data_IF_184092328668
#
_entry.id   IF_184092328668
#
_cell.length_a   1.000
_cell.length_b   1.000
_cell.length_c   1.000
_cell.angle_alpha   90.00
_cell.angle_beta   90.00
_cell.angle_gamma   90.00
#
_symmetry.space_group_name_H-M   'P 1'
#
loop_
_entity.id
_entity.type
_entity.pdbx_description
1 polymer ?
#
# COMPACT_ATOMS: atom_id res chain seq x y z
N UNK A 1 -28.75 -31.73 -25.27
CA UNK A 1 -28.30 -29.99 -25.60
C UNK A 1 -27.02 -29.47 -24.25
N UNK A 2 -26.43 -28.63 -24.96
CA UNK A 2 -25.18 -28.41 -24.27
C UNK A 2 -26.03 -26.86 -23.52
N UNK A 3 -25.73 -27.25 -22.14
CA UNK A 3 -26.36 -25.77 -21.19
C UNK A 3 -26.04 -24.67 -22.01
N UNK A 4 -26.28 -23.54 -22.00
CA UNK A 4 -26.69 -21.87 -22.42
C UNK A 4 -25.27 -21.47 -21.62
N UNK A 5 -24.36 -20.86 -22.54
CA UNK A 5 -23.19 -20.58 -21.30
C UNK A 5 -23.97 -19.44 -20.20
N UNK A 6 -23.42 -19.31 -19.01
CA UNK A 6 -23.95 -18.81 -17.99
C UNK A 6 -23.97 -17.61 -18.10
N UNK A 7 -25.01 -16.04 -17.79
CA UNK A 7 -24.34 -14.85 -17.94
C UNK A 7 -23.73 -14.53 -17.48
N UNK A 8 -22.33 -13.28 -17.95
CA UNK A 8 -21.07 -13.07 -16.79
C UNK A 8 -21.95 -12.47 -15.99
N UNK A 9 -21.57 -12.88 -14.62
CA UNK A 9 -22.05 -12.49 -13.67
C UNK A 9 -21.97 -11.31 -13.14
N UNK A 10 -22.76 -10.41 -12.79
CA UNK A 10 -23.10 -8.66 -12.75
C UNK A 10 -21.93 -8.44 -10.91
N UNK A 11 -20.83 -6.84 -11.45
CA UNK A 11 -19.68 -6.93 -10.20
C UNK A 11 -20.36 -6.96 -9.22
N UNK A 12 -21.36 -6.66 -8.91
CA UNK A 12 -22.01 -6.56 -7.44
C UNK A 12 -22.66 -7.79 -7.34
N UNK A 13 -22.98 -8.91 -7.87
CA UNK A 13 -23.24 -10.20 -7.53
C UNK A 13 -21.77 -10.23 -7.04
N UNK A 14 -20.68 -10.63 -8.29
CA UNK A 14 -19.72 -10.84 -7.76
C UNK A 14 -18.96 -10.51 -6.38
N UNK A 15 -18.86 -9.21 -6.07
CA UNK A 15 -18.59 -8.68 -4.65
C UNK A 15 -19.21 -9.44 -3.55
N UNK A 16 -20.48 -9.85 -3.65
CA UNK A 16 -21.06 -10.52 -2.65
C UNK A 16 -20.84 -12.03 -2.22
N UNK A 17 -20.55 -12.61 -3.49
CA UNK A 17 -19.89 -14.18 -3.46
C UNK A 17 -18.65 -14.03 -2.75
N UNK A 18 -17.68 -13.19 -3.49
CA UNK A 18 -16.40 -13.00 -2.81
C UNK A 18 -16.76 -12.48 -1.55
N UNK A 19 -17.37 -11.91 -0.91
CA UNK A 19 -17.37 -11.78 0.62
C UNK A 19 -18.04 -12.80 1.37
N UNK A 20 -18.94 -13.36 0.74
CA UNK A 20 -18.92 -15.12 1.54
C UNK A 20 -18.29 -15.74 1.73
N UNK A 21 -17.02 -16.00 0.55
CA UNK A 21 -15.99 -16.48 0.43
C UNK A 21 -15.25 -16.09 1.32
N UNK A 22 -14.82 -15.01 1.71
CA UNK A 22 -13.88 -14.41 2.77
C UNK A 22 -14.55 -14.68 3.80
N UNK A 23 -15.81 -14.84 4.37
CA UNK A 23 -16.18 -14.78 5.41
C UNK A 23 -16.12 -16.26 6.04
N UNK A 24 -16.28 -17.52 4.81
CA UNK A 24 -16.58 -19.25 5.22
C UNK A 24 -15.20 -19.01 5.14
N UNK A 25 -13.89 -18.23 4.75
CA UNK A 25 -12.61 -18.80 4.64
C UNK A 25 -11.55 -18.10 5.79
N UNK A 26 -12.16 -17.01 6.21
CA UNK A 26 -11.11 -16.63 7.30
C UNK A 26 -11.79 -16.08 8.40
N UNK A 27 -12.97 -16.10 8.59
CA UNK A 27 -13.85 -15.97 9.71
C UNK A 27 -14.41 -17.70 10.04
N UNK A 28 -14.82 -18.70 9.48
CA UNK A 28 -15.22 -19.64 9.74
C UNK A 28 -16.98 -19.74 9.92
N UNK A 29 -17.46 -18.66 9.18
CA UNK A 29 -19.23 -18.63 9.34
C UNK A 29 -19.43 -17.70 8.37
N UNK A 30 -20.82 -17.87 7.71
CA UNK A 30 -21.60 -16.79 7.32
C UNK A 30 -22.72 -16.63 7.46
N UNK A 31 -23.15 -15.80 8.35
CA UNK A 31 -25.26 -16.05 8.13
C UNK A 31 -25.66 -15.14 6.55
N UNK A 32 -26.85 -14.98 6.71
CA UNK A 32 -27.63 -14.30 6.25
C UNK A 32 -27.37 -12.53 6.58
N UNK A 33 -27.45 -12.42 7.85
CA UNK A 33 -27.56 -10.49 8.51
C UNK A 33 -26.89 -10.15 7.73
N UNK A 34 -25.16 -10.65 7.87
CA UNK A 34 -23.97 -10.27 7.59
C UNK A 34 -23.97 -9.71 6.01
N UNK A 35 -24.80 -10.43 5.15
CA UNK A 35 -24.60 -9.65 4.14
C UNK A 35 -26.14 -8.76 3.85
N UNK A 36 -26.99 -8.37 4.25
CA UNK A 36 -27.67 -7.61 4.63
C UNK A 36 -26.96 -6.03 5.04
N UNK A 37 -26.72 -6.63 6.19
CA UNK A 37 -25.82 -5.66 6.83
C UNK A 37 -24.96 -4.85 6.18
N UNK A 38 -23.90 -5.91 4.95
CA UNK A 38 -23.04 -5.43 4.55
C UNK A 38 -23.77 -4.51 3.38
N UNK A 39 -24.40 -4.95 2.60
CA UNK A 39 -24.70 -4.91 1.30
C UNK A 39 -26.18 -3.90 1.20
N UNK A 40 -26.82 -3.76 2.57
CA UNK A 40 -27.83 -3.22 2.22
C UNK A 40 -28.98 -4.23 1.33
N UNK A 41 -29.26 -4.90 1.38
CA UNK A 41 -30.05 -6.12 0.33
C UNK A 41 -31.41 -6.64 0.78
N UNK A 42 -31.92 -7.42 0.37
CA UNK A 42 -33.33 -7.53 0.98
C UNK A 42 -32.87 -9.10 1.31
N UNK A 43 -33.47 -9.57 2.38
CA UNK A 43 -33.24 -11.33 2.63
C UNK A 43 -32.97 -12.55 1.44
N UNK A 44 -34.08 -12.06 0.65
CA UNK A 44 -34.19 -12.79 -0.56
C UNK A 44 -32.99 -12.80 -1.56
N UNK A 45 -32.84 -11.55 -0.98
CA UNK A 45 -31.03 -11.80 -2.25
C UNK A 45 -30.27 -12.27 -1.63
N UNK A 46 -30.08 -12.30 -0.40
CA UNK A 46 -28.90 -12.70 0.03
C UNK A 46 -29.48 -14.18 0.40
N UNK A 47 -30.16 -15.00 0.68
CA UNK A 47 -30.44 -16.31 0.45
C UNK A 47 -29.84 -16.69 -0.66
N UNK A 48 -30.49 -15.85 -2.08
CA UNK A 48 -30.18 -16.39 -3.02
C UNK A 48 -28.75 -16.64 -3.66
N UNK A 49 -28.21 -15.28 -2.93
CA UNK A 49 -26.78 -15.31 -3.11
C UNK A 49 -25.64 -16.21 -2.66
N UNK A 50 -26.08 -16.76 -1.08
CA UNK A 50 -25.43 -18.04 -0.24
C UNK A 50 -26.17 -18.87 -1.33
N UNK A 51 -27.50 -19.43 -2.12
CA UNK A 51 -27.47 -20.53 -2.85
C UNK A 51 -26.81 -20.25 -4.11
N UNK A 52 -26.26 -19.32 -4.84
CA UNK A 52 -25.70 -18.76 -6.08
C UNK A 52 -24.19 -19.19 -5.65
N UNK A 53 -23.48 -19.09 -4.45
CA UNK A 53 -22.17 -19.45 -3.79
C UNK A 53 -22.13 -20.63 -4.08
N UNK A 54 -22.97 -21.66 -3.44
CA UNK A 54 -22.81 -23.35 -3.12
C UNK A 54 -22.80 -23.62 -4.47
N UNK A 55 -23.53 -23.23 -5.79
CA UNK A 55 -23.92 -23.64 -6.79
C UNK A 55 -22.36 -23.35 -7.68
N UNK A 56 -21.84 -22.37 -7.38
CA UNK A 56 -20.64 -22.33 -8.26
C UNK A 56 -19.45 -23.09 -7.19
N UNK A 57 -19.52 -23.05 -5.61
CA UNK A 57 -18.64 -23.57 -5.23
C UNK A 57 -18.97 -24.64 -4.02
N UNK A 58 -19.32 -25.83 -4.43
CA UNK A 58 -20.43 -26.73 -3.54
C UNK A 58 -19.40 -27.20 -2.35
N UNK A 59 -18.07 -27.25 -2.39
CA UNK A 59 -17.51 -27.97 -1.80
C UNK A 59 -16.58 -27.10 -0.50
N UNK A 60 -17.19 -25.57 -0.68
CA UNK A 60 -16.85 -24.38 -0.08
C UNK A 60 -17.96 -24.45 1.39
N UNK A 61 -18.65 -24.87 1.02
CA UNK A 61 -20.27 -24.25 2.02
C UNK A 61 -20.61 -25.42 2.89
N UNK A 62 -20.95 -25.44 3.53
CA UNK A 62 -21.93 -26.84 4.39
C UNK A 62 -22.87 -25.85 5.55
N UNK A 63 -23.83 -25.77 5.36
CA UNK A 63 -25.30 -25.38 6.11
C UNK A 63 -25.21 -26.19 7.76
N UNK A 64 -24.92 -25.46 8.57
CA UNK A 64 -25.17 -26.12 9.97
C UNK A 64 -26.34 -25.87 10.49
N UNK A 65 -27.16 -26.69 10.79
CA UNK A 65 -28.58 -26.74 10.66
C UNK A 65 -28.61 -26.41 12.68
N UNK A 66 -27.76 -26.70 13.32
CA UNK A 66 -28.06 -26.61 14.78
C UNK A 66 -27.50 -25.13 15.25
N UNK A 67 -26.52 -24.23 14.12
CA UNK A 67 -26.22 -23.35 14.25
C UNK A 67 -27.00 -22.09 13.97
N UNK A 68 -27.89 -22.46 12.96
CA UNK A 68 -28.21 -21.56 11.50
C UNK A 68 -27.80 -20.94 11.16
N UNK A 69 -26.28 -21.63 10.70
CA UNK A 69 -24.96 -20.64 9.81
C UNK A 69 -24.22 -21.79 9.16
N UNK A 70 -23.66 -20.64 8.06
CA UNK A 70 -23.06 -21.36 7.12
C UNK A 70 -21.44 -21.83 7.34
N UNK A 71 -20.87 -22.77 7.46
CA UNK A 71 -19.51 -23.01 7.87
C UNK A 71 -18.81 -23.56 6.72
N UNK A 72 -17.49 -23.51 6.52
CA UNK A 72 -16.52 -23.84 5.07
C UNK A 72 -16.56 -25.33 5.22
N UNK A 73 -16.64 -25.63 4.39
CA UNK A 73 -16.82 -27.38 3.65
C UNK A 73 -15.70 -27.60 3.92
N UNK A 74 -15.55 -28.80 4.20
CA UNK A 74 -14.05 -29.91 4.19
C UNK A 74 -12.97 -29.85 3.24
N UNK A 75 -13.66 -29.68 2.05
CA UNK A 75 -12.63 -29.23 0.89
C UNK A 75 -12.36 -27.69 0.37
N UNK A 76 -12.55 -26.80 0.79
CA UNK A 76 -12.41 -25.90 0.58
C UNK A 76 -11.29 -25.18 -0.35
N UNK A 77 -11.99 -24.55 -1.10
CA UNK A 77 -10.54 -24.30 -2.46
C UNK A 77 -11.57 -22.81 -3.39
N UNK A 78 -10.73 -21.32 -2.83
CA UNK A 78 -10.76 -20.30 -2.93
C UNK A 78 -11.56 -19.92 -4.46
N UNK A 79 -12.58 -19.46 -4.72
CA UNK A 79 -12.74 -19.33 -6.50
C UNK A 79 -12.68 -17.66 -6.45
N UNK A 80 -12.67 -16.78 -6.00
CA UNK A 80 -12.20 -15.24 -5.41
C UNK A 80 -10.93 -15.10 -4.85
N UNK A 81 -10.16 -14.24 -5.85
CA UNK A 81 -9.17 -13.89 -5.59
C UNK A 81 -8.90 -12.92 -4.35
N UNK A 82 -8.11 -13.09 -3.40
CA UNK A 82 -8.39 -12.66 -1.88
C UNK A 82 -6.44 -12.05 -1.55
N UNK A 83 -6.39 -11.31 -2.33
CA UNK A 83 -4.98 -10.00 -1.83
C UNK A 83 -5.10 -10.16 -0.73
N UNK A 84 -3.48 -10.30 -0.15
CA UNK A 84 -3.35 -10.21 1.52
C UNK A 84 -3.73 -9.51 2.21
N UNK A 85 -2.80 -7.79 1.54
CA UNK A 85 -3.51 -6.56 2.29
C UNK A 85 -4.94 -6.11 2.01
N UNK A 86 -5.92 -6.69 1.38
CA UNK A 86 -7.55 -6.48 1.64
C UNK A 86 -7.22 -7.57 2.36
N UNK A 87 -7.24 -8.49 2.54
CA UNK A 87 -7.60 -9.50 3.65
C UNK A 87 -7.41 -9.07 5.02
N UNK A 88 -6.25 -8.59 5.10
CA UNK A 88 -5.63 -7.92 6.15
C UNK A 88 -6.17 -6.57 6.66
N UNK A 89 -6.29 -5.81 5.78
CA UNK A 89 -7.02 -4.39 5.56
C UNK A 89 -8.62 -4.65 6.53
N UNK A 90 -9.87 -5.69 5.51
CA UNK A 90 -11.28 -5.96 5.86
C UNK A 90 -11.33 -6.79 7.38
N UNK A 91 -10.07 -7.79 7.68
CA UNK A 91 -10.24 -8.12 9.13
C UNK A 91 -9.62 -7.58 10.21
N UNK A 92 -9.00 -6.33 10.14
CA UNK A 92 -8.20 -5.43 10.64
C UNK A 92 -9.36 -3.87 11.15
N UNK A 93 -9.53 -3.66 10.13
CA UNK A 93 -10.62 -2.48 9.75
C UNK A 93 -11.91 -2.81 8.92
N UNK A 94 -12.28 -3.66 8.70
CA UNK A 94 -13.35 -3.93 7.86
C UNK A 94 -13.09 -3.62 6.15
N UNK A 95 -14.61 -3.50 5.87
CA UNK A 95 -14.26 -3.13 4.09
C UNK A 95 -14.50 -1.78 4.00
N UNK A 96 -13.57 -0.76 4.63
CA UNK A 96 -13.74 0.45 4.82
C UNK A 96 -15.34 1.26 3.10
N UNK A 97 -16.26 1.50 3.67
CA UNK A 97 -17.66 1.74 2.66
C UNK A 97 -18.12 3.25 4.05
N UNK A 98 -18.03 4.22 3.45
CA UNK A 98 -18.88 5.46 3.44
C UNK A 98 -18.81 5.75 4.94
N UNK A 99 -19.15 7.04 5.21
CA UNK A 99 -19.69 7.99 6.24
C UNK A 99 -20.30 6.86 7.35
N UNK A 100 -20.94 5.89 7.18
CA UNK A 100 -22.10 4.95 8.31
C UNK A 100 -21.43 3.92 8.50
N UNK A 101 -20.92 4.03 10.12
CA UNK A 101 -20.47 3.69 10.95
C UNK A 101 -18.88 2.87 10.80
N UNK A 102 -18.10 3.41 11.42
CA UNK A 102 -16.53 3.34 11.79
C UNK A 102 -16.69 1.41 11.77
N UNK A 103 -16.40 0.92 10.66
CA UNK A 103 -16.15 -0.49 10.59
C UNK A 103 -15.52 -0.94 11.48
N UNK A 104 -15.56 -1.74 12.42
CA UNK A 104 -14.98 -2.48 13.46
C UNK A 104 -14.59 -3.38 12.57
N UNK A 105 -13.23 -3.89 12.57
CA UNK A 105 -12.60 -5.22 11.80
C UNK A 105 -13.46 -6.33 12.72
N UNK A 106 -12.76 -7.55 11.52
CA UNK A 106 -13.52 -8.80 11.95
C UNK A 106 -13.44 -9.31 13.01
N UNK A 107 -11.79 -8.86 13.33
CA UNK A 107 -10.86 -9.16 14.54
C UNK A 107 -10.29 -8.13 14.98
N UNK A 108 -9.74 -8.32 16.84
CA UNK A 108 -8.90 -7.32 17.31
C UNK A 108 -7.78 -7.41 16.61
N UNK A 109 -7.13 -5.91 16.43
CA UNK A 109 -6.21 -5.85 16.37
C UNK A 109 -5.60 -4.66 16.36
N UNK A 110 -4.05 -4.43 16.94
CA UNK A 110 -3.16 -3.16 17.27
C UNK A 110 -2.16 -2.61 16.30
N UNK A 111 -2.48 -1.66 15.95
CA UNK A 111 -1.52 -1.12 15.07
C UNK A 111 -0.48 0.04 16.19
N UNK A 112 0.64 -0.07 15.45
CA UNK A 112 1.50 1.46 15.58
C UNK A 112 0.72 2.66 15.55
N UNK A 113 1.49 3.64 16.15
CA UNK A 113 0.97 4.87 16.65
C UNK A 113 1.15 5.63 15.30
N UNK A 114 0.38 6.20 14.40
CA UNK A 114 0.53 7.17 13.54
C UNK A 114 0.87 8.78 14.15
N UNK A 115 2.20 9.47 14.18
CA UNK A 115 2.50 10.02 14.78
C UNK A 115 2.44 11.70 14.15
N UNK A 116 2.43 11.83 12.71
CA UNK A 116 2.59 13.00 11.97
C UNK A 116 1.60 13.28 10.54
N UNK A 117 0.25 12.75 11.14
CA UNK A 117 -0.64 13.11 10.19
C UNK A 117 -0.74 14.66 9.32
N UNK A 118 -0.96 14.75 8.24
CA UNK A 118 -0.88 16.19 7.87
C UNK A 118 -2.45 16.69 7.57
N UNK A 119 -2.94 17.51 7.46
CA UNK A 119 -3.51 18.58 7.96
C UNK A 119 -4.38 18.06 6.39
N UNK A 120 -5.80 18.15 6.93
CA UNK A 120 -6.42 17.80 5.42
C UNK A 120 -6.74 19.08 5.06
N UNK A 121 -6.64 19.83 5.36
CA UNK A 121 -6.64 21.16 4.49
C UNK A 121 -5.78 21.09 3.84
N UNK A 122 -4.48 20.94 3.86
CA UNK A 122 -3.53 20.92 3.44
C UNK A 122 -3.28 19.88 2.17
N UNK A 123 -3.23 18.72 2.79
CA UNK A 123 -3.40 17.62 2.05
C UNK A 123 -4.78 17.94 0.94
N UNK A 124 -5.89 18.54 0.98
CA UNK A 124 -6.53 18.80 0.19
C UNK A 124 -6.19 19.86 -1.12
N UNK A 125 -5.24 21.16 -0.65
CA UNK A 125 -4.85 21.79 -2.07
C UNK A 125 -4.10 21.10 -2.51
N UNK A 126 -3.09 19.97 -2.42
CA UNK A 126 -1.62 19.46 -2.61
C UNK A 126 -2.24 18.40 -3.35
N UNK A 127 -3.18 17.70 -3.05
CA UNK A 127 -3.86 16.96 -3.94
C UNK A 127 -4.60 17.42 -5.30
N UNK A 128 -5.01 18.19 -4.72
CA UNK A 128 -5.87 19.26 -5.97
C UNK A 128 -4.92 19.83 -6.98
N UNK A 129 -3.77 20.25 -6.62
CA UNK A 129 -2.67 20.51 -7.93
C UNK A 129 -2.39 19.76 -8.26
N UNK A 130 -1.72 18.62 -7.51
CA UNK A 130 -1.69 17.27 -8.60
C UNK A 130 -2.54 16.82 -9.49
N UNK A 131 -3.91 16.69 -8.81
CA UNK A 131 -5.05 16.08 -9.74
C UNK A 131 -5.26 17.16 -10.94
N UNK A 132 -5.08 18.44 -10.82
CA UNK A 132 -5.29 19.10 -11.47
C UNK A 132 -4.61 19.74 -12.37
N UNK A 133 -3.02 19.29 -11.92
CA UNK A 133 -1.87 19.34 -12.97
C UNK A 133 -0.95 20.91 -12.59
N UNK A 134 -1.20 21.65 -11.90
CA UNK A 134 -1.66 22.99 -11.22
C UNK A 134 -0.30 23.39 -10.25
N UNK A 135 0.67 24.30 -10.16
CA UNK A 135 1.38 24.94 -9.31
C UNK A 135 0.39 25.22 -8.23
N UNK A 136 1.23 25.22 -6.76
CA UNK A 136 1.16 26.05 -5.67
C UNK A 136 1.96 26.72 -4.72
N UNK A 137 1.40 28.07 -4.44
CA UNK A 137 2.40 28.82 -4.27
C UNK A 137 1.97 28.03 -1.95
N UNK A 138 3.66 27.88 -1.31
CA UNK A 138 3.51 27.75 -0.45
C UNK A 138 4.03 28.40 0.82
N UNK A 139 4.22 28.26 2.24
CA UNK A 139 5.36 28.73 2.97
C UNK A 139 5.56 27.00 3.25
N UNK A 140 6.60 26.70 3.29
CA UNK A 140 7.24 25.84 3.44
C UNK A 140 8.24 25.72 4.57
N UNK A 141 8.03 25.30 5.73
CA UNK A 141 8.83 24.92 7.06
C UNK A 141 10.11 23.57 6.85
N UNK A 142 11.17 23.97 6.43
CA UNK A 142 12.20 23.26 6.53
C UNK A 142 13.47 23.36 7.95
N UNK A 143 13.88 22.53 7.85
CA UNK A 143 14.70 22.26 9.37
C UNK A 143 15.99 23.36 9.46
N UNK A 144 16.34 23.57 7.87
CA UNK A 144 17.62 24.21 7.93
C UNK A 144 17.55 25.87 8.14
N UNK A 145 16.27 26.26 7.20
CA UNK A 145 16.25 27.44 7.03
C UNK A 145 14.85 28.20 7.27
N UNK A 146 13.73 27.60 8.17
CA UNK A 146 12.60 27.41 8.60
C UNK A 146 11.49 28.27 7.48
N UNK A 147 10.75 29.03 7.81
CA UNK A 147 9.81 29.19 6.75
C UNK A 147 10.15 29.49 5.95
N UNK A 148 10.06 29.26 4.44
CA UNK A 148 10.15 29.91 3.35
C UNK A 148 9.15 29.95 2.26
N UNK A 149 8.94 31.18 1.50
CA UNK A 149 7.47 30.75 0.21
C UNK A 149 8.33 30.43 -0.57
N UNK A 150 7.48 29.53 -1.45
CA UNK A 150 7.87 28.53 -2.45
C UNK A 150 7.01 28.45 -3.35
N UNK A 151 6.92 28.51 -4.92
CA UNK A 151 6.57 27.96 -5.69
C UNK A 151 7.01 26.67 -6.26
N UNK A 152 5.98 26.04 -6.45
CA UNK A 152 5.99 24.04 -6.51
C UNK A 152 5.50 23.56 -7.34
N UNK A 153 5.35 22.43 -8.37
CA UNK A 153 4.94 22.03 -9.00
C UNK A 153 4.72 20.56 -8.71
N UNK A 154 3.82 20.16 -8.23
CA UNK A 154 3.28 18.55 -7.42
C UNK A 154 2.80 17.82 -8.67
N UNK A 155 3.64 16.81 -8.59
CA UNK A 155 2.87 15.82 -9.48
C UNK A 155 3.07 14.12 -8.81
N UNK A 156 3.00 13.72 -7.84
CA UNK A 156 3.27 12.59 -7.13
C UNK A 156 2.98 12.85 -5.48
N UNK A 157 2.32 11.92 -4.90
CA UNK A 157 2.43 11.98 -3.27
C UNK A 157 3.25 10.32 -2.87
N UNK A 158 4.07 10.58 -2.14
CA UNK A 158 5.02 9.30 -1.99
C UNK A 158 4.95 9.29 -0.16
N UNK A 159 4.81 7.89 -0.30
CA UNK A 159 4.86 8.05 1.33
C UNK A 159 6.24 6.92 1.68
N UNK A 160 6.96 7.72 2.65
CA UNK A 160 7.63 7.20 2.92
C UNK A 160 8.07 5.99 4.17
N UNK A 161 6.74 5.47 4.20
CA UNK A 161 6.82 4.76 5.22
C UNK A 161 6.18 5.38 6.80
N UNK A 162 7.01 6.63 7.21
CA UNK A 162 6.77 6.99 8.05
C UNK A 162 5.76 8.47 7.91
N UNK A 163 6.28 9.49 6.68
CA UNK A 163 5.48 10.45 6.53
C UNK A 163 5.37 10.69 4.83
N UNK A 164 4.34 11.52 4.59
CA UNK A 164 3.83 11.59 3.52
C UNK A 164 4.33 12.95 2.86
N UNK A 165 5.27 12.88 1.70
CA UNK A 165 5.70 14.03 0.76
C UNK A 165 5.02 13.97 -0.50
N UNK A 166 4.85 15.46 -0.62
CA UNK A 166 4.44 15.85 -1.83
C UNK A 166 5.89 15.66 -2.78
N UNK A 167 6.32 14.75 -4.09
CA UNK A 167 7.16 15.13 -5.48
C UNK A 167 7.03 16.26 -6.06
N UNK A 168 8.13 17.10 -6.22
CA UNK A 168 7.52 18.41 -6.51
C UNK A 168 8.41 18.96 -7.20
N UNK A 169 8.51 19.62 -8.68
CA UNK A 169 9.54 20.52 -9.31
C UNK A 169 9.17 22.15 -7.97
N UNK A 170 10.39 22.11 -7.64
CA UNK A 170 10.84 23.68 -6.69
C UNK A 170 11.08 24.36 -7.27
N UNK A 171 10.90 25.43 -8.23
CA UNK A 171 10.96 26.76 -8.91
C UNK A 171 11.80 27.60 -8.35
N UNK A 172 11.75 27.74 -6.85
CA UNK A 172 12.72 28.46 -5.83
C UNK A 172 14.27 27.87 -6.33
N UNK A 173 14.58 26.56 -6.44
CA UNK A 173 15.73 25.79 -6.27
C UNK A 173 15.67 25.36 -7.56
N UNK A 174 14.98 25.43 -8.63
CA UNK A 174 14.93 24.82 -9.65
C UNK A 174 15.18 23.30 -10.08
N UNK A 175 14.76 22.66 -8.86
CA UNK A 175 15.07 20.74 -8.54
C UNK A 175 13.93 20.36 -8.08
N UNK A 176 13.69 18.69 -8.52
CA UNK A 176 12.99 17.96 -7.88
C UNK A 176 13.46 17.97 -6.43
N UNK A 177 11.97 17.38 -5.91
CA UNK A 177 11.96 17.44 -4.26
C UNK A 177 10.79 16.54 -3.94
N UNK A 178 11.03 15.99 -2.86
CA UNK A 178 10.01 15.79 -1.31
C UNK A 178 9.90 16.19 -0.67
N UNK A 179 8.73 17.16 -0.62
CA UNK A 179 7.98 18.32 0.58
C UNK A 179 7.33 17.56 1.08
N UNK A 180 7.80 17.30 2.39
CA UNK A 180 6.71 17.01 3.33
C UNK A 180 5.81 17.48 3.89
N UNK A 181 4.42 16.92 3.37
CA UNK A 181 3.23 17.86 3.79
C UNK A 181 2.85 18.30 5.24
N UNK A 182 3.49 17.89 6.66
CA UNK A 182 3.02 18.57 7.62
C UNK A 182 4.10 19.89 7.78
N UNK A 183 4.58 20.06 6.85
CA UNK A 183 5.42 21.07 7.02
C UNK A 183 5.12 22.19 6.05
N UNK A 184 4.17 22.25 5.34
CA UNK A 184 3.49 23.24 4.74
C UNK A 184 2.36 24.05 5.01
N UNK A 185 1.74 24.94 5.08
CA UNK A 185 1.62 25.76 5.40
C UNK A 185 0.85 27.09 4.58
N UNK A 186 -0.29 27.16 4.93
CA UNK A 186 -1.27 27.47 3.78
C UNK A 186 -1.22 27.66 2.14
N UNK A 187 -1.59 26.41 1.66
CA UNK A 187 -1.22 26.48 0.33
C UNK A 187 -2.10 26.97 -0.19
N UNK A 188 -1.47 27.63 -1.56
CA UNK A 188 -2.71 27.85 -2.52
C UNK A 188 -2.46 27.69 -4.27
N UNK A 189 -3.28 27.37 -4.52
CA UNK A 189 -3.37 27.31 -6.21
C UNK A 189 -3.13 28.49 -7.29
N UNK A 190 -2.18 28.27 -8.16
CA UNK A 190 -1.73 29.04 -8.64
C UNK A 190 -2.46 28.82 -10.27
N UNK A 191 -2.56 29.62 -11.06
CA UNK A 191 -2.67 29.83 -12.27
C UNK A 191 -1.20 30.12 -13.31
N UNK A 192 -0.27 29.22 -13.54
CA UNK A 192 0.92 29.42 -14.44
C UNK A 192 0.97 28.45 -15.93
N UNK A 193 1.60 29.09 -16.63
CA UNK A 193 1.52 28.28 -17.96
C UNK A 193 2.27 27.34 -17.76
N UNK A 194 2.00 26.16 -18.11
CA UNK A 194 2.52 24.79 -18.08
C UNK A 194 3.67 24.94 -18.74
N UNK A 195 4.88 24.34 -17.60
CA UNK A 195 6.07 24.52 -18.45
C UNK A 195 7.02 22.86 -18.57
N UNK A 196 6.58 22.22 -19.75
CA UNK A 196 7.54 20.93 -20.03
C UNK A 196 8.51 20.25 -18.87
N UNK A 197 9.57 21.69 -18.63
CA UNK A 197 10.88 21.03 -17.71
C UNK A 197 10.38 20.74 -16.27
N UNK A 198 9.14 21.29 -15.67
CA UNK A 198 8.71 20.96 -14.52
C UNK A 198 8.05 19.34 -14.11
N UNK A 199 7.99 18.34 -15.11
CA UNK A 199 6.85 17.88 -14.95
C UNK A 199 7.61 16.16 -14.91
N UNK A 200 6.59 15.05 -14.23
CA UNK A 200 7.56 13.72 -13.42
C UNK A 200 8.68 13.23 -14.75
N UNK A 201 8.19 13.72 -15.71
CA UNK A 201 8.89 12.88 -17.45
C UNK A 201 10.40 13.48 -17.41
N UNK A 202 10.51 15.03 -16.45
CA UNK A 202 11.91 15.12 -17.03
C UNK A 202 12.71 15.09 -14.99
N UNK A 203 11.92 14.40 -14.29
CA UNK A 203 12.60 13.75 -12.73
C UNK A 203 13.15 12.65 -12.97
N UNK A 204 14.75 12.56 -13.56
CA UNK A 204 15.46 11.09 -13.50
C UNK A 204 15.27 10.66 -11.90
N UNK A 205 14.99 10.83 -11.26
CA UNK A 205 14.70 10.04 -9.90
C UNK A 205 13.13 9.38 -9.69
N UNK A 206 12.51 9.83 -10.74
CA UNK A 206 10.98 9.59 -10.51
C UNK A 206 11.25 8.40 -12.07
N UNK A 207 11.67 8.97 -12.58
CA UNK A 207 11.68 8.08 -14.23
C UNK A 207 12.11 6.59 -14.13
N UNK A 208 14.14 7.02 -13.55
CA UNK A 208 14.63 5.71 -13.19
C UNK A 208 14.06 4.64 -12.06
N UNK A 209 14.38 3.50 -12.71
CA UNK A 209 13.68 2.19 -11.90
C UNK A 209 15.27 1.54 -11.62
N UNK A 210 14.94 1.25 -10.43
CA UNK A 210 16.19 0.83 -9.90
C UNK A 210 16.05 -0.94 -8.89
N UNK A 211 16.62 -2.01 -9.87
CA UNK A 211 16.88 -3.00 -9.31
C UNK A 211 17.06 -3.30 -7.97
N UNK A 212 16.34 -3.74 -6.87
CA UNK A 212 17.00 -3.90 -5.42
C UNK A 212 16.73 -5.78 -5.52
N UNK A 213 17.93 -5.82 -5.06
CA UNK A 213 18.40 -7.70 -4.97
C UNK A 213 18.30 -7.40 -3.37
N UNK A 214 17.58 -7.75 -2.67
CA UNK A 214 17.27 -8.44 -1.27
C UNK A 214 17.94 -9.54 -0.69
N UNK A 215 18.67 -10.00 0.28
CA UNK A 215 19.02 -11.19 1.00
C UNK A 215 19.57 -11.38 1.97
N UNK A 216 18.94 -12.64 2.48
CA UNK A 216 19.56 -12.58 4.20
C UNK A 216 20.47 -12.21 4.89
N UNK A 217 21.14 -11.40 5.44
CA UNK A 217 21.86 -10.70 6.05
C UNK A 217 22.83 -11.35 6.19
N UNK A 218 24.10 -11.69 5.47
CA UNK A 218 25.29 -13.12 5.40
C UNK A 218 25.12 -13.30 7.13
N UNK A 219 25.57 -12.24 7.83
CA UNK A 219 25.98 -12.20 9.35
C UNK A 219 24.33 -13.23 10.58
N UNK A 220 23.20 -13.52 9.51
CA UNK A 220 22.25 -14.04 10.37
C UNK A 220 22.34 -15.61 10.18
N UNK A 221 22.80 -15.86 11.15
CA UNK A 221 22.87 -17.54 11.50
C UNK A 221 21.81 -18.97 11.43
N UNK A 222 20.04 -17.94 11.27
CA UNK A 222 19.18 -18.48 10.78
C UNK A 222 18.36 -18.08 9.40
N UNK A 223 19.37 -17.82 8.38
CA UNK A 223 18.97 -17.20 7.16
C UNK A 223 17.50 -17.78 6.19
N UNK A 224 17.74 -19.18 6.72
CA UNK A 224 16.19 -19.75 6.49
C UNK A 224 15.00 -18.80 6.74
N UNK A 225 14.81 -18.65 8.30
CA UNK A 225 13.94 -17.90 8.96
C UNK A 225 13.70 -16.95 8.04
N UNK A 226 14.43 -16.04 8.01
CA UNK A 226 14.45 -14.92 7.29
C UNK A 226 13.98 -14.57 5.70
N UNK A 227 14.32 -15.93 4.98
CA UNK A 227 13.87 -16.36 3.66
C UNK A 227 12.04 -17.11 3.84
N UNK A 228 11.37 -17.37 4.69
CA UNK A 228 10.60 -17.54 5.10
C UNK A 228 9.56 -16.37 5.52
N UNK A 229 10.40 -15.37 6.69
CA UNK A 229 9.37 -13.80 6.93
C UNK A 229 9.23 -13.19 5.63
N UNK A 230 10.08 -13.19 4.65
CA UNK A 230 9.63 -12.23 3.34
C UNK A 230 9.35 -13.30 2.28
N UNK A 231 8.86 -14.43 2.83
CA UNK A 231 8.03 -15.79 1.23
C UNK A 231 9.58 -15.06 0.10
N UNK A 232 10.95 -15.39 0.42
CA UNK A 232 12.12 -15.39 -0.40
C UNK A 232 11.71 -16.71 -1.40
N UNK A 233 12.32 -16.45 -2.46
CA UNK A 233 12.41 -17.60 -3.69
C UNK A 233 13.76 -17.96 -4.20
N UNK A 234 14.54 -18.73 -3.50
CA UNK A 234 15.91 -19.36 -4.30
C UNK A 234 16.51 -17.91 -3.70
N UNK A 235 16.20 -17.75 -1.88
CA UNK A 235 17.29 -17.14 -1.37
C UNK A 235 17.35 -15.24 -0.96
N UNK A 236 16.28 -14.74 -2.22
CA UNK A 236 16.42 -13.26 -2.44
C UNK A 236 14.83 -13.00 -2.86
N UNK A 237 14.53 -11.70 -2.27
CA UNK A 237 13.66 -10.87 -3.13
C UNK A 237 13.90 -9.97 -4.32
N UNK A 238 13.72 -10.03 -5.01
CA UNK A 238 13.37 -9.01 -6.42
C UNK A 238 13.14 -7.69 -6.20
N UNK A 239 13.10 -6.52 -6.16
CA UNK A 239 12.39 -5.32 -5.99
C UNK A 239 12.30 -4.34 -6.92
N UNK A 240 11.83 -3.73 -8.15
CA UNK A 240 11.76 -2.52 -8.94
C UNK A 240 11.11 -1.46 -8.40
N UNK A 241 11.71 -0.53 -8.15
CA UNK A 241 11.36 0.74 -7.56
C UNK A 241 12.05 1.94 -8.18
N UNK A 242 11.36 3.34 -7.74
CA UNK A 242 11.98 4.06 -8.57
C UNK A 242 12.63 4.59 -7.39
N UNK A 243 13.76 5.44 -8.07
CA UNK A 243 15.40 5.84 -7.34
C UNK A 243 14.27 7.37 -6.28
N UNK A 244 13.63 7.56 -6.86
CA UNK A 244 12.81 8.42 -5.96
C UNK A 244 12.32 7.93 -4.65
N UNK A 245 12.35 6.90 -4.52
CA UNK A 245 11.65 5.76 -3.56
C UNK A 245 12.55 4.76 -2.90
N UNK A 246 13.75 4.73 -3.46
CA UNK A 246 14.51 3.71 -3.07
C UNK A 246 14.95 3.88 -1.54
N UNK A 247 15.59 4.58 -0.93
CA UNK A 247 15.91 5.11 0.29
C UNK A 247 15.43 4.62 1.44
N UNK A 248 13.89 5.20 0.66
CA UNK A 248 12.43 4.96 2.00
C UNK A 248 12.79 3.83 2.02
N UNK A 249 12.67 2.69 1.10
CA UNK A 249 11.86 1.31 0.98
C UNK A 249 13.22 0.35 1.75
N UNK A 250 14.33 1.16 1.53
CA UNK A 250 15.63 0.10 2.39
C UNK A 250 15.48 0.92 4.06
N UNK A 251 15.02 1.76 4.59
CA UNK A 251 14.82 2.07 5.32
C UNK A 251 13.72 1.91 6.43
N UNK A 252 12.37 1.16 5.62
CA UNK A 252 11.32 1.13 5.76
C UNK A 252 11.87 -0.24 6.53
N UNK A 253 12.38 -1.18 5.70
CA UNK A 253 12.62 -2.53 6.01
C UNK A 253 13.82 -2.77 6.88
N UNK A 254 14.45 -1.50 7.30
CA UNK A 254 15.73 -1.70 8.51
C UNK A 254 16.65 -3.08 7.41
N UNK A 255 16.60 -2.73 5.90
CA UNK A 255 18.24 -3.11 5.28
C UNK A 255 19.32 -2.58 5.21
N UNK A 256 20.47 -3.47 5.54
CA UNK A 256 21.70 -3.63 5.70
C UNK A 256 22.27 -2.61 4.51
N UNK A 257 22.65 -1.86 4.33
CA UNK A 257 23.38 -1.23 2.93
C UNK A 257 24.78 -0.73 3.08
N UNK A 258 25.78 -1.36 3.59
CA UNK A 258 26.96 -1.38 4.11
C UNK A 258 27.33 -2.49 3.53
N UNK A 259 28.83 -1.86 2.33
CA UNK A 259 29.09 -2.99 1.16
C UNK A 259 30.12 -4.01 2.55
N UNK A 260 29.80 -4.16 3.51
CA UNK A 260 30.25 -5.10 4.24
C UNK A 260 29.94 -6.03 5.50
N UNK A 261 28.12 -5.49 5.24
CA UNK A 261 27.31 -6.05 6.08
C UNK A 261 27.44 -6.30 7.41
N UNK A 262 28.27 -4.51 7.88
CA UNK A 262 28.33 -4.60 9.24
C UNK A 262 27.32 -4.43 9.95
N UNK A 263 26.17 -3.79 10.16
CA UNK A 263 24.93 -3.55 11.20
C UNK A 263 24.86 -4.50 11.58
N UNK A 264 24.30 -4.47 12.56
CA UNK A 264 23.31 -5.82 13.26
C UNK A 264 22.46 -6.75 12.71
N UNK A 265 22.90 -7.70 12.73
CA UNK A 265 22.37 -8.73 11.66
C UNK A 265 20.86 -9.02 12.36
N UNK A 266 20.20 -8.88 13.46
CA UNK A 266 18.73 -9.02 14.44
C UNK A 266 18.21 -7.78 14.16
N UNK A 267 18.78 -6.60 14.21
CA UNK A 267 18.16 -5.80 13.25
C UNK A 267 17.88 -5.68 12.20
N UNK A 268 18.88 -5.90 11.07
CA UNK A 268 19.02 -5.48 9.76
C UNK A 268 18.98 -7.02 9.18
N UNK A 269 17.92 -7.37 9.12
CA UNK A 269 17.69 -8.97 9.02
C UNK A 269 17.69 -9.23 7.13
N UNK A 270 17.34 -8.25 6.31
CA UNK A 270 18.53 -8.46 5.05
C UNK A 270 19.33 -7.54 4.54
N UNK A 271 19.94 -7.99 3.78
CA UNK A 271 21.31 -7.06 3.34
C UNK A 271 20.78 -6.81 1.87
N UNK A 272 21.22 -5.31 1.24
CA UNK A 272 21.39 -4.54 -0.47
C UNK A 272 22.70 -6.04 -0.47
N UNK A 273 22.47 -6.71 -1.77
CA UNK A 273 23.24 -7.80 -2.43
C UNK A 273 24.60 -6.93 -3.10
N UNK A 274 23.86 -5.72 -3.97
CA UNK A 274 24.72 -4.80 -5.00
C UNK A 274 24.64 -3.63 -4.33
N UNK A 275 25.21 -2.64 -3.99
CA UNK A 275 24.68 -1.37 -3.61
C UNK A 275 25.24 -0.28 -4.81
N UNK A 276 26.08 -0.59 -5.97
CA UNK A 276 26.17 0.18 -6.70
C UNK A 276 24.80 0.22 -7.68
N UNK A 277 23.79 -0.29 -7.27
CA UNK A 277 22.64 0.30 -7.89
C UNK A 277 21.63 1.30 -7.58
N UNK A 278 22.48 1.96 -6.27
CA UNK A 278 22.01 3.39 -5.60
C UNK A 278 22.98 4.13 -6.25
N UNK A 279 23.94 4.38 -7.16
CA UNK A 279 24.81 5.24 -8.09
C UNK A 279 23.77 6.17 -8.19
N UNK A 280 24.25 7.63 -7.63
CA UNK A 280 23.18 8.67 -8.33
C UNK A 280 22.11 8.34 -7.71
N UNK A 281 21.18 7.96 -6.69
CA UNK A 281 20.05 7.66 -6.23
C UNK A 281 19.68 8.88 -4.57
N UNK A 282 19.46 10.08 -4.80
CA UNK A 282 19.64 11.48 -4.03
C UNK A 282 18.81 10.76 -2.84
N UNK A 283 18.03 9.61 -2.61
CA UNK A 283 17.55 9.63 -1.09
C UNK A 283 18.50 8.22 -1.07
N UNK A 284 19.47 7.55 -1.27
CA UNK A 284 20.03 6.47 -0.58
C UNK A 284 20.77 6.67 0.51
N UNK A 285 21.28 7.89 1.12
CA UNK A 285 21.65 8.26 2.43
C UNK A 285 20.81 7.66 3.22
N UNK A 286 19.35 7.94 2.95
CA UNK A 286 18.29 7.20 4.19
C UNK A 286 18.39 6.36 4.19
N UNK A 287 18.89 5.06 3.77
CA UNK A 287 19.37 3.87 3.73
C UNK A 287 20.24 3.26 4.98
N UNK A 288 19.92 2.33 5.57
CA UNK A 288 21.15 2.50 6.93
C UNK A 288 22.06 1.71 6.15
N UNK A 289 23.48 2.42 7.02
CA UNK A 289 24.79 2.03 6.19
C UNK A 289 25.11 2.27 4.97
N UNK A 290 24.20 3.03 4.35
CA UNK A 290 24.92 3.24 3.26
C UNK A 290 25.83 4.18 2.77
N UNK A 291 27.03 4.29 1.99
CA UNK A 291 28.35 4.73 2.24
C UNK A 291 28.76 5.38 0.85
N UNK A 292 28.64 5.90 0.28
CA UNK A 292 28.48 7.07 -1.20
C UNK A 292 29.62 6.18 -1.82
N UNK A 293 29.96 5.64 -2.85
CA UNK A 293 30.84 4.85 -3.02
C UNK A 293 31.88 6.29 -3.79
N UNK A 294 33.39 5.58 -3.18
CA UNK A 294 34.60 6.43 -3.05
C UNK A 294 35.09 6.04 -4.91
#
# INVERSE_FOLDING_TARGET
>A
MPKPPTPPISTSLRERLAFIEFRLWFLGEVRRPDLIDRFGIAPAVATRDLAAYREQAPHNIEFDQSRKLYVPGSHFHPVFPHPPERVLSALSRGFGEGLARASRGFLPCEFPLQLNLPDLKVLAVVTRAIHQRRALRVVYHSLEKGPTAREVVPFALVDSGLRWHARAFDRSSQAFRDLVITRMEDPVLIDTADNPEENAERDMQWTRRVPLTLVPHPNQPRAKIVAMDFGMRNGAIKLDVRAAIAGYVLRQWAVDCSPDHSLDPNIHRLWLKDQLVLYGVENALLAPGYEEPR
#
